data_IF_267693815819
#
_entry.id   IF_267693815819
#
_cell.length_a   1.000
_cell.length_b   1.000
_cell.length_c   1.000
_cell.angle_alpha   90.00
_cell.angle_beta   90.00
_cell.angle_gamma   90.00
#
_symmetry.space_group_name_H-M   'P 1'
#
loop_
_entity.id
_entity.type
_entity.pdbx_description
1 polymer ?
#
# COMPACT_ATOMS: atom_id res chain seq x y z
N UNK A 1 46.87 23.77 0.04
CA UNK A 1 46.26 23.97 -1.36
C UNK A 1 44.64 22.55 -1.18
N UNK A 2 43.17 23.28 -0.70
CA UNK A 2 42.35 22.71 -0.46
C UNK A 2 41.64 22.74 -1.75
N UNK A 3 41.32 21.68 -2.29
CA UNK A 3 40.66 21.45 -3.37
C UNK A 3 38.94 21.34 -2.98
N UNK A 4 38.32 22.57 -3.41
CA UNK A 4 36.75 22.33 -3.75
C UNK A 4 36.27 21.71 -4.65
N UNK A 5 35.35 20.56 -3.83
CA UNK A 5 34.05 20.17 -5.27
C UNK A 5 32.86 20.57 -5.33
N UNK A 6 32.36 21.06 -6.30
CA UNK A 6 31.35 21.38 -6.97
C UNK A 6 30.49 20.83 -6.96
N UNK A 7 28.33 21.09 -5.93
CA UNK A 7 27.70 20.34 -6.05
C UNK A 7 27.03 20.62 -7.49
N UNK A 8 26.59 19.73 -8.10
CA UNK A 8 25.07 20.00 -9.20
C UNK A 8 24.02 20.58 -8.77
N UNK A 9 23.51 21.58 -9.95
CA UNK A 9 23.05 22.37 -9.73
C UNK A 9 21.21 21.66 -9.56
N UNK A 10 20.50 22.04 -8.64
CA UNK A 10 19.21 22.21 -8.56
C UNK A 10 18.10 22.29 -9.44
N UNK A 11 17.56 21.31 -10.07
CA UNK A 11 16.30 21.36 -11.15
C UNK A 11 15.02 21.77 -10.50
N UNK A 12 15.19 23.36 -10.39
CA UNK A 12 14.00 23.56 -9.80
C UNK A 12 12.79 23.88 -11.48
N UNK A 13 13.25 23.75 -12.42
CA UNK A 13 11.85 23.31 -13.65
C UNK A 13 10.75 22.38 -14.11
N UNK A 14 10.96 21.55 -13.07
CA UNK A 14 9.82 20.99 -12.88
C UNK A 14 8.76 21.55 -12.11
N UNK A 15 9.05 22.75 -10.99
CA UNK A 15 7.70 23.72 -10.24
C UNK A 15 6.88 24.29 -11.07
N UNK A 16 7.67 24.75 -12.23
CA UNK A 16 6.97 25.95 -13.05
C UNK A 16 6.17 25.31 -14.27
N UNK A 17 6.64 24.32 -15.28
CA UNK A 17 5.91 23.41 -16.03
C UNK A 17 4.55 23.25 -15.48
N UNK A 18 4.03 22.79 -14.30
CA UNK A 18 2.73 22.99 -13.64
C UNK A 18 1.79 24.03 -13.08
N UNK A 19 2.28 25.01 -12.89
CA UNK A 19 1.75 26.43 -12.22
C UNK A 19 1.63 27.18 -13.54
N UNK A 20 1.65 27.01 -14.97
CA UNK A 20 0.88 27.59 -16.25
C UNK A 20 -0.34 26.97 -16.44
N UNK A 21 -1.14 26.09 -15.24
CA UNK A 21 -2.59 25.27 -15.69
C UNK A 21 -3.41 26.07 -14.32
N UNK A 22 -2.84 27.01 -13.80
CA UNK A 22 -3.90 27.89 -12.27
C UNK A 22 -4.51 28.56 -12.74
N UNK A 23 -4.32 29.37 -13.60
CA UNK A 23 -4.65 31.06 -13.44
C UNK A 23 -6.39 31.08 -13.75
N UNK A 24 -6.92 30.94 -12.89
CA UNK A 24 -7.98 31.23 -12.16
C UNK A 24 -9.00 31.12 -10.93
N UNK A 25 -8.28 31.72 -9.99
CA UNK A 25 -8.95 31.93 -8.64
C UNK A 25 -8.65 33.24 -8.44
N UNK A 26 -9.45 34.36 -8.01
CA UNK A 26 -9.10 35.37 -7.38
C UNK A 26 -8.69 35.48 -5.61
N UNK A 27 -7.53 36.35 -5.94
CA UNK A 27 -7.04 37.14 -4.73
C UNK A 27 -8.00 38.07 -3.83
N UNK A 28 -7.94 37.47 -2.50
CA UNK A 28 -8.87 38.05 -1.57
C UNK A 28 -7.08 38.66 -0.99
N UNK A 29 -6.93 39.68 0.26
CA UNK A 29 -6.22 40.18 0.58
C UNK A 29 -5.50 39.31 1.97
N UNK A 30 -4.72 38.90 2.38
CA UNK A 30 -3.92 38.49 3.15
C UNK A 30 -3.57 39.59 3.90
N UNK A 31 -4.29 38.91 5.32
CA UNK A 31 -3.87 39.86 6.66
C UNK A 31 -2.85 39.35 7.49
N UNK A 32 -1.74 40.35 7.44
CA UNK A 32 -0.88 40.03 8.24
C UNK A 32 -0.98 39.14 9.68
N UNK A 33 -0.67 38.10 9.72
CA UNK A 33 -1.06 37.16 11.05
C UNK A 33 0.87 37.06 11.88
N UNK A 34 0.66 37.52 13.15
CA UNK A 34 1.59 37.58 14.05
C UNK A 34 2.03 36.46 14.16
N UNK A 35 3.60 36.52 14.60
CA UNK A 35 4.42 35.55 14.51
C UNK A 35 4.07 34.14 14.98
N UNK A 36 3.97 33.05 13.95
CA UNK A 36 3.96 31.52 13.61
C UNK A 36 5.15 30.86 14.06
N UNK A 37 5.19 30.25 15.60
CA UNK A 37 6.04 29.25 15.93
C UNK A 37 5.97 28.52 14.58
N UNK A 38 7.42 27.99 14.40
CA UNK A 38 7.87 27.05 13.27
C UNK A 38 6.57 25.71 13.14
N UNK A 39 5.67 25.32 12.59
CA UNK A 39 5.28 23.69 13.22
C UNK A 39 5.94 22.72 12.80
N UNK A 40 5.74 21.89 14.09
CA UNK A 40 6.75 20.64 13.76
C UNK A 40 6.50 19.62 12.49
N UNK A 41 7.78 19.51 11.94
CA UNK A 41 7.60 18.93 10.11
C UNK A 41 6.95 17.31 10.47
N UNK A 42 6.16 17.31 9.35
CA UNK A 42 5.08 16.11 10.09
C UNK A 42 4.12 15.89 10.34
N UNK A 43 4.07 17.05 11.14
CA UNK A 43 2.37 17.72 12.79
C UNK A 43 1.74 18.51 11.97
N UNK A 44 0.93 18.13 10.07
CA UNK A 44 -0.06 18.87 9.75
C UNK A 44 -1.52 18.11 9.51
N UNK A 45 -2.36 18.96 9.68
CA UNK A 45 -3.73 18.38 9.80
C UNK A 45 -3.84 18.18 8.26
N UNK A 46 -5.15 17.87 7.41
CA UNK A 46 -5.57 17.68 6.06
C UNK A 46 -7.10 18.06 6.14
N UNK A 47 -7.30 19.37 5.53
CA UNK A 47 -8.68 19.74 5.54
C UNK A 47 -9.58 18.47 5.25
N UNK A 48 -10.84 18.74 5.08
CA UNK A 48 -11.41 17.58 4.94
C UNK A 48 -12.86 18.10 3.64
N UNK A 49 -12.71 17.66 2.38
CA UNK A 49 -13.16 17.89 1.16
C UNK A 49 -14.71 17.54 0.91
N UNK A 50 -15.57 17.26 2.24
CA UNK A 50 -16.33 16.34 1.92
C UNK A 50 -16.67 15.22 2.45
N UNK A 51 -16.86 14.33 3.46
CA UNK A 51 -16.72 13.09 3.69
C UNK A 51 -15.15 12.66 3.21
N UNK A 52 -14.56 13.07 3.19
CA UNK A 52 -12.69 12.87 3.11
C UNK A 52 -12.48 11.60 4.31
N UNK A 53 -12.80 11.73 5.85
CA UNK A 53 -12.17 11.39 6.82
C UNK A 53 -11.29 10.29 6.14
N UNK A 54 -12.00 8.97 5.85
CA UNK A 54 -11.02 7.85 5.40
C UNK A 54 -10.01 8.18 4.72
N UNK A 55 -10.13 9.07 4.00
CA UNK A 55 -8.80 9.29 2.86
C UNK A 55 -7.84 10.58 3.74
N UNK A 56 -8.26 11.21 4.46
CA UNK A 56 -7.51 11.89 5.16
C UNK A 56 -6.50 10.93 6.27
N UNK A 57 -7.04 10.05 7.04
CA UNK A 57 -7.07 8.56 8.15
C UNK A 57 -5.51 8.15 7.26
N UNK A 58 -6.15 7.66 6.12
CA UNK A 58 -5.11 6.95 5.44
C UNK A 58 -3.64 7.85 5.25
N UNK A 59 -3.89 8.60 4.17
CA UNK A 59 -3.13 9.31 3.87
C UNK A 59 -1.83 10.03 4.95
N UNK A 60 -2.48 10.24 6.30
CA UNK A 60 -1.72 10.25 7.47
C UNK A 60 -1.19 9.73 7.69
N UNK A 61 -1.20 8.38 7.77
CA UNK A 61 -0.70 7.00 8.47
C UNK A 61 0.64 6.40 7.33
N UNK A 62 0.17 6.99 6.17
CA UNK A 62 1.34 6.40 4.80
C UNK A 62 2.07 7.68 4.84
N UNK A 63 1.86 8.99 5.52
CA UNK A 63 3.04 10.51 5.59
C UNK A 63 3.56 10.12 7.00
N UNK A 64 3.71 8.85 7.80
CA UNK A 64 4.19 8.97 9.12
C UNK A 64 4.96 7.56 8.66
N UNK A 65 5.05 7.16 7.52
CA UNK A 65 6.02 5.98 7.76
C UNK A 65 7.05 6.21 6.95
N UNK A 66 8.52 6.44 8.10
CA UNK A 66 9.24 6.89 7.71
C UNK A 66 10.21 6.37 6.63
N UNK A 67 10.37 5.26 5.92
CA UNK A 67 11.16 5.06 4.96
C UNK A 67 10.15 5.26 3.38
N UNK A 68 9.24 5.47 3.74
CA UNK A 68 8.13 5.88 2.58
C UNK A 68 8.38 7.49 2.46
N UNK A 69 8.48 8.16 3.56
CA UNK A 69 8.86 9.54 3.55
C UNK A 69 10.28 10.15 3.06
N UNK A 70 11.11 9.33 3.70
CA UNK A 70 12.84 9.46 3.11
C UNK A 70 12.64 9.56 1.86
N UNK A 71 12.14 8.53 1.31
CA UNK A 71 11.96 7.39 -0.52
C UNK A 71 11.18 8.87 -1.02
N UNK A 72 10.29 9.62 -0.96
CA UNK A 72 9.73 10.62 -1.78
C UNK A 72 10.70 11.96 -1.36
N UNK A 73 10.87 12.14 0.12
CA UNK A 73 11.74 13.40 0.16
C UNK A 73 12.88 13.92 -0.57
N UNK A 74 13.68 12.59 -0.49
CA UNK A 74 14.97 12.35 -1.84
C UNK A 74 14.66 12.45 -2.78
N UNK A 75 13.90 12.83 -3.30
CA UNK A 75 13.38 12.94 -5.02
C UNK A 75 13.96 11.33 -5.90
N UNK A 76 13.93 10.10 -5.09
CA UNK A 76 14.12 8.73 -5.63
C UNK A 76 12.69 8.73 -6.57
N UNK A 77 12.00 8.81 -5.97
CA UNK A 77 10.38 8.97 -7.16
C UNK A 77 11.01 9.39 -8.49
N UNK A 78 11.37 10.33 -8.56
CA UNK A 78 11.27 11.00 -10.19
C UNK A 78 12.62 10.03 -10.86
N UNK A 79 12.92 9.56 -10.19
CA UNK A 79 14.14 8.76 -11.05
C UNK A 79 13.20 7.54 -11.64
N UNK A 80 12.22 6.86 -10.88
CA UNK A 80 11.52 5.49 -10.72
C UNK A 80 10.01 5.78 -11.77
N UNK A 81 9.85 6.95 -11.88
CA UNK A 81 8.64 7.34 -12.72
C UNK A 81 8.94 7.41 -14.10
N UNK A 82 9.59 6.32 -14.44
CA UNK A 82 10.16 6.87 -15.99
C UNK A 82 9.48 6.19 -17.05
N UNK A 83 8.91 7.01 -18.20
CA UNK A 83 7.86 7.04 -19.00
C UNK A 83 6.99 7.21 -19.34
N UNK A 84 6.21 7.46 -18.14
CA UNK A 84 4.91 7.74 -17.57
C UNK A 84 4.76 8.46 -16.59
N UNK A 85 4.54 10.02 -16.63
CA UNK A 85 4.58 10.44 -15.21
C UNK A 85 3.02 10.28 -15.05
N UNK A 86 3.18 9.31 -13.62
CA UNK A 86 2.10 9.22 -12.79
C UNK A 86 1.15 10.65 -12.35
N UNK A 87 0.15 10.77 -12.68
CA UNK A 87 -0.67 12.06 -11.89
C UNK A 87 -0.82 11.71 -10.29
N UNK A 88 -1.50 10.33 -9.97
CA UNK A 88 -1.45 9.90 -8.56
C UNK A 88 -0.48 9.91 -7.46
N UNK A 89 0.43 9.67 -8.21
CA UNK A 89 2.04 9.18 -7.18
C UNK A 89 2.93 10.88 -7.51
N UNK A 90 3.11 11.60 -8.10
CA UNK A 90 3.50 13.18 -8.38
C UNK A 90 2.13 13.83 -7.36
N UNK A 91 0.74 13.85 -7.36
CA UNK A 91 0.20 14.90 -6.23
C UNK A 91 0.28 14.02 -5.20
N UNK A 92 0.81 12.79 -4.62
CA UNK A 92 1.13 12.14 -3.09
C UNK A 92 2.40 12.82 -2.92
N UNK A 93 3.49 12.69 -3.62
CA UNK A 93 4.81 13.64 -3.34
C UNK A 93 4.89 15.03 -3.08
N UNK A 94 3.91 15.46 -3.64
CA UNK A 94 3.20 16.80 -3.58
C UNK A 94 3.17 17.15 -2.30
N UNK A 95 2.29 16.22 -1.85
CA UNK A 95 0.94 16.57 -0.64
C UNK A 95 2.20 15.78 0.55
N UNK A 96 2.72 15.18 0.49
CA UNK A 96 3.93 14.78 1.43
C UNK A 96 4.93 16.01 1.46
N UNK A 97 5.30 16.23 0.45
CA UNK A 97 6.13 17.33 0.60
C UNK A 97 5.94 18.36 1.78
N UNK A 98 4.52 19.56 0.95
CA UNK A 98 3.74 19.72 2.17
C UNK A 98 3.33 19.47 3.34
N UNK A 99 3.10 18.45 3.40
CA UNK A 99 2.90 18.05 5.26
C UNK A 99 4.22 17.94 5.72
N UNK A 100 5.37 17.76 5.45
CA UNK A 100 6.72 17.90 5.94
C UNK A 100 7.37 19.48 5.63
N UNK A 101 7.08 20.05 4.99
CA UNK A 101 8.26 21.40 5.43
C UNK A 101 7.91 22.08 6.48
N UNK A 102 6.53 22.01 7.15
CA UNK A 102 6.43 22.46 8.24
C UNK A 102 5.86 23.99 8.56
N UNK A 103 5.75 24.34 7.40
CA UNK A 103 5.08 25.73 7.08
C UNK A 103 3.29 26.05 7.09
N UNK A 104 3.08 24.76 7.56
CA UNK A 104 1.34 25.25 7.81
C UNK A 104 0.97 24.06 8.55
N UNK A 105 -0.25 24.40 9.54
CA UNK A 105 -0.88 23.83 10.50
C UNK A 105 -1.78 22.68 9.70
N UNK A 106 -2.98 22.88 8.68
CA UNK A 106 -3.36 22.33 7.49
C UNK A 106 -3.37 22.28 6.34
N UNK A 107 -3.03 21.03 5.25
CA UNK A 107 -2.73 21.04 3.99
C UNK A 107 -4.05 20.93 3.36
N UNK A 108 -4.23 21.01 2.00
CA UNK A 108 -5.25 20.62 1.33
C UNK A 108 -4.96 19.02 0.22
N UNK A 109 -5.52 17.97 0.18
CA UNK A 109 -5.62 17.20 -0.90
C UNK A 109 -6.09 16.85 -1.50
N UNK A 110 -6.91 18.01 -2.24
CA UNK A 110 -7.68 18.12 -3.49
C UNK A 110 -6.58 17.21 -4.69
N UNK A 111 -5.35 17.90 -5.06
CA UNK A 111 -4.79 17.40 -6.59
C UNK A 111 -5.02 16.49 -5.88
N UNK A 112 -4.35 15.14 -5.01
CA UNK A 112 -4.62 14.04 -4.85
C UNK A 112 -5.59 13.41 -5.43
N UNK A 113 -7.14 13.98 -4.02
CA UNK A 113 -8.27 13.43 -4.66
C UNK A 113 -8.71 13.55 -5.85
N UNK A 114 -7.82 14.47 -6.60
CA UNK A 114 -8.59 14.68 -8.33
C UNK A 114 -7.80 14.10 -9.14
N UNK A 115 -6.69 13.68 -8.85
CA UNK A 115 -5.78 12.93 -9.57
C UNK A 115 -6.15 11.15 -9.42
N UNK A 116 -6.58 10.97 -8.31
CA UNK A 116 -6.70 9.55 -7.84
C UNK A 116 -8.31 9.64 -8.18
N UNK A 117 -9.78 10.37 -8.10
CA UNK A 117 -10.49 10.23 -8.79
C UNK A 117 -10.93 10.38 -9.61
N UNK A 118 -9.70 10.74 -10.66
CA UNK A 118 -10.14 10.54 -12.08
C UNK A 118 -10.20 9.42 -12.95
N UNK A 119 -9.08 8.07 -12.11
CA UNK A 119 -9.07 6.82 -12.33
C UNK A 119 -10.01 6.09 -11.62
N UNK A 120 -10.33 6.73 -10.69
CA UNK A 120 -11.30 5.59 -9.72
C UNK A 120 -12.90 6.85 -9.08
N UNK A 121 -13.46 7.14 -10.03
CA UNK A 121 -14.97 7.87 -9.75
C UNK A 121 -15.42 7.68 -8.67
N UNK A 122 -15.35 6.66 -8.06
CA UNK A 122 -16.36 6.66 -6.58
C UNK A 122 -15.43 7.48 -5.86
N UNK A 123 -14.08 7.85 -5.76
CA UNK A 123 -13.86 8.63 -4.66
C UNK A 123 -14.23 10.03 -5.11
N UNK A 124 -14.51 10.55 -6.21
CA UNK A 124 -14.98 11.92 -6.18
C UNK A 124 -16.12 12.51 -5.84
N UNK A 125 -16.92 11.32 -5.57
CA UNK A 125 -18.36 11.45 -4.86
C UNK A 125 -18.04 11.82 -3.64
N UNK A 126 -19.06 12.84 -3.29
CA UNK A 126 -19.10 13.13 -1.52
C UNK A 126 -19.60 12.56 -0.27
N UNK A 127 -19.37 11.27 -0.67
CA UNK A 127 -20.04 10.07 0.55
C UNK A 127 -19.02 9.46 0.63
N UNK A 128 -19.56 8.58 2.15
CA UNK A 128 -18.23 7.71 3.09
C UNK A 128 -17.68 6.53 2.28
N UNK A 129 -16.40 6.33 1.91
CA UNK A 129 -16.01 5.48 1.51
C UNK A 129 -15.54 4.16 2.92
N UNK A 130 -15.24 3.39 2.14
CA UNK A 130 -13.77 2.24 3.26
C UNK A 130 -12.54 2.67 3.36
N UNK A 131 -11.73 3.18 4.66
CA UNK A 131 -10.49 3.60 4.15
C UNK A 131 -9.39 2.23 3.94
N UNK A 132 -10.12 1.35 3.77
CA UNK A 132 -9.26 0.22 3.63
C UNK A 132 -9.41 -0.15 1.85
N UNK A 133 -10.41 -0.22 1.20
CA UNK A 133 -10.24 -0.10 0.02
C UNK A 133 -9.39 1.01 -0.47
N UNK A 134 -9.76 2.22 -0.22
CA UNK A 134 -9.07 3.34 -0.48
C UNK A 134 -7.47 3.06 -0.28
N UNK A 135 -7.08 2.82 0.76
CA UNK A 135 -5.68 2.06 1.18
C UNK A 135 -5.12 1.16 -0.14
N UNK A 136 -5.96 0.19 -0.51
CA UNK A 136 -5.20 -0.36 -1.75
C UNK A 136 -4.93 -0.13 -2.98
N UNK A 137 -6.54 0.99 -3.24
CA UNK A 137 -6.26 1.47 -4.34
C UNK A 137 -5.06 2.43 -4.81
N UNK A 138 -4.51 2.86 -3.36
CA UNK A 138 -3.27 3.74 -3.29
C UNK A 138 -1.73 3.51 -3.56
N UNK A 139 -1.96 2.19 -2.43
CA UNK A 139 -0.84 1.25 -2.47
C UNK A 139 -0.89 0.94 -3.87
N UNK A 140 -1.52 0.31 -4.98
CA UNK A 140 -1.04 -0.25 -6.13
C UNK A 140 -1.03 1.14 -7.03
N UNK A 141 -2.05 1.75 -7.39
CA UNK A 141 -1.45 3.22 -7.74
C UNK A 141 0.24 3.72 -7.97
N UNK A 142 0.96 3.87 -6.44
CA UNK A 142 2.03 3.96 -6.05
C UNK A 142 2.99 2.20 -6.46
N UNK A 143 2.57 1.72 -6.15
CA UNK A 143 3.07 0.76 -7.29
C UNK A 143 3.51 0.66 -8.76
N UNK A 144 2.17 0.84 -9.51
CA UNK A 144 2.92 0.36 -10.99
C UNK A 144 2.90 2.29 -11.17
N UNK A 145 3.43 2.94 -10.42
CA UNK A 145 3.63 4.65 -11.09
C UNK A 145 5.42 3.92 -10.44
N UNK A 146 5.77 3.19 -10.05
CA UNK A 146 6.95 3.32 -9.17
C UNK A 146 7.88 2.11 -9.78
N UNK A 147 6.90 0.71 -10.37
CA UNK A 147 8.00 -0.26 -10.35
C UNK A 147 8.72 -0.20 -11.47
N UNK A 148 9.64 -0.49 -11.54
CA UNK A 148 10.95 -1.18 -11.90
C UNK A 148 10.96 -2.55 -12.47
N UNK A 149 11.50 -2.48 -13.69
CA UNK A 149 11.76 -4.05 -14.22
C UNK A 149 13.57 -4.41 -14.04
N UNK A 150 13.34 -5.66 -13.01
CA UNK A 150 14.88 -5.94 -13.31
C UNK A 150 15.14 -7.00 -14.29
N UNK A 151 15.58 -6.64 -15.47
CA UNK A 151 16.38 -7.55 -16.65
C UNK A 151 17.34 -8.24 -15.75
N UNK A 152 17.22 -9.55 -15.68
CA UNK A 152 18.68 -10.58 -15.12
C UNK A 152 19.96 -9.90 -16.49
N UNK A 153 21.10 -9.29 -15.40
CA UNK A 153 22.49 -9.07 -16.08
C UNK A 153 22.77 -10.18 -16.60
N UNK A 154 23.24 -10.07 -18.28
CA UNK A 154 23.77 -10.91 -18.98
C UNK A 154 25.63 -10.74 -18.19
N UNK A 155 26.21 -12.20 -17.73
CA UNK A 155 26.79 -12.76 -17.83
C UNK A 155 27.27 -12.51 -19.06
N UNK A 156 28.35 -11.40 -19.59
CA UNK A 156 29.56 -11.73 -21.04
C UNK A 156 30.40 -12.78 -20.49
N UNK A 157 30.24 -13.75 -21.31
CA UNK A 157 31.51 -15.09 -21.37
C UNK A 157 30.59 -15.98 -22.20
N UNK A 158 30.84 -16.58 -23.05
CA UNK A 158 31.43 -16.49 -24.35
C UNK A 158 30.99 -16.75 -25.95
N UNK A 159 31.88 -16.31 -26.77
CA UNK A 159 31.25 -16.46 -28.35
C UNK A 159 30.90 -17.78 -28.29
N UNK A 160 29.86 -18.41 -29.05
CA UNK A 160 29.77 -19.57 -29.78
C UNK A 160 28.24 -19.52 -30.11
N UNK A 161 27.97 -19.33 -31.07
CA UNK A 161 26.87 -19.69 -31.99
C UNK A 161 25.79 -20.60 -31.29
N UNK A 162 24.64 -20.11 -31.69
CA UNK A 162 23.44 -21.06 -32.00
C UNK A 162 21.99 -20.75 -31.04
N UNK A 163 21.36 -20.71 -32.13
CA UNK A 163 19.55 -20.92 -31.21
C UNK A 163 18.62 -19.47 -30.77
N UNK A 164 18.58 -18.65 -31.56
CA UNK A 164 17.25 -17.71 -31.25
C UNK A 164 16.30 -18.23 -30.45
N UNK A 165 16.46 -18.33 -29.15
CA UNK A 165 15.51 -18.72 -28.47
C UNK A 165 14.83 -17.67 -27.70
N UNK A 166 14.00 -16.63 -27.69
CA UNK A 166 13.61 -15.33 -27.06
C UNK A 166 12.75 -16.30 -25.77
N UNK A 167 13.23 -16.64 -24.91
CA UNK A 167 12.23 -17.29 -23.47
C UNK A 167 12.04 -16.06 -23.28
N UNK A 168 10.55 -15.90 -22.84
CA UNK A 168 9.97 -14.68 -22.23
C UNK A 168 10.84 -14.74 -20.86
N UNK A 169 11.63 -14.37 -20.54
CA UNK A 169 12.34 -13.92 -18.97
C UNK A 169 11.42 -13.38 -18.23
N UNK A 170 11.08 -14.00 -17.46
CA UNK A 170 10.48 -13.64 -16.35
C UNK A 170 10.93 -12.31 -15.56
N UNK A 171 10.34 -11.03 -15.77
CA UNK A 171 10.78 -9.68 -15.19
C UNK A 171 9.90 -9.46 -13.68
N UNK A 172 10.88 -9.60 -12.55
CA UNK A 172 9.81 -9.41 -11.29
C UNK A 172 10.13 -7.82 -11.24
N UNK A 173 8.55 -7.59 -11.45
CA UNK A 173 8.38 -6.31 -10.75
C UNK A 173 8.65 -5.82 -9.64
N UNK A 174 9.40 -4.55 -9.07
CA UNK A 174 9.56 -4.25 -7.56
C UNK A 174 9.18 -2.79 -7.49
N UNK A 175 8.79 -2.13 -6.61
CA UNK A 175 8.92 -0.69 -6.44
C UNK A 175 9.30 -0.43 -4.72
N UNK A 176 9.45 0.40 -4.57
CA UNK A 176 9.13 0.73 -2.88
C UNK A 176 7.96 0.45 -2.03
N UNK A 177 6.74 0.32 -2.86
CA UNK A 177 5.99 -0.27 -2.32
C UNK A 177 6.24 -1.79 -1.92
N UNK A 178 6.50 -2.42 -2.79
CA UNK A 178 6.72 -4.10 -2.88
C UNK A 178 7.82 -4.51 -1.92
N UNK A 179 8.62 -3.05 -1.68
CA UNK A 179 9.92 -3.27 -0.84
C UNK A 179 9.60 -3.16 0.65
N UNK A 180 8.56 -2.45 1.12
CA UNK A 180 8.11 -2.09 2.19
C UNK A 180 7.01 -2.84 2.99
N UNK A 181 5.52 -3.18 2.18
CA UNK A 181 4.75 -4.04 2.82
C UNK A 181 4.29 -5.15 1.73
N UNK A 182 4.76 -5.73 1.11
CA UNK A 182 4.53 -6.87 0.27
C UNK A 182 5.38 -7.57 1.49
N UNK A 183 3.98 -8.64 1.57
CA UNK A 183 4.70 -10.47 2.65
C UNK A 183 3.80 -11.80 1.87
N UNK A 184 4.47 -12.73 2.11
CA UNK A 184 3.66 -14.01 1.41
C UNK A 184 3.05 -14.89 2.02
N UNK A 185 1.94 -15.47 2.09
CA UNK A 185 1.03 -16.56 2.46
C UNK A 185 1.56 -17.70 1.86
N UNK A 186 1.89 -18.76 2.47
CA UNK A 186 1.90 -20.03 1.78
C UNK A 186 0.42 -20.65 2.36
N UNK A 187 -0.23 -21.78 1.63
CA UNK A 187 -1.34 -22.07 2.08
C UNK A 187 -1.26 -23.51 1.73
N UNK A 188 -1.20 -24.44 2.95
CA UNK A 188 -1.32 -25.93 2.67
C UNK A 188 -2.95 -26.23 2.35
N UNK A 189 -3.06 -26.81 1.22
CA UNK A 189 -4.04 -27.50 0.76
C UNK A 189 -4.29 -29.16 1.12
N UNK A 190 -4.89 -29.53 1.94
CA UNK A 190 -5.12 -31.25 1.94
C UNK A 190 -6.38 -31.99 1.88
N UNK A 191 -6.52 -32.74 -0.03
CA UNK A 191 -7.87 -33.10 0.68
C UNK A 191 -8.08 -34.57 1.30
N UNK A 192 -9.32 -34.44 2.25
CA UNK A 192 -9.00 -35.28 3.45
C UNK A 192 -9.98 -36.63 2.96
N UNK A 193 -9.94 -37.11 1.56
CA UNK A 193 -10.10 -38.67 0.71
C UNK A 193 -9.19 -38.90 0.75
N UNK A 194 -7.83 -38.42 0.04
CA UNK A 194 -6.68 -38.80 -0.77
C UNK A 194 -5.50 -38.17 0.23
N UNK A 195 -5.47 -38.04 0.59
CA UNK A 195 -4.35 -37.25 1.65
C UNK A 195 -3.40 -36.77 1.02
N UNK A 196 -3.78 -35.98 -0.05
CA UNK A 196 -2.74 -35.29 -1.24
C UNK A 196 -2.69 -34.03 -0.49
N UNK A 197 -1.32 -33.44 -0.52
CA UNK A 197 -1.29 -32.26 -0.09
C UNK A 197 -0.63 -31.41 -1.60
N UNK A 198 -1.77 -29.73 -1.55
CA UNK A 198 -1.35 -28.70 -3.05
C UNK A 198 -0.44 -27.88 -2.13
N UNK A 199 0.53 -27.46 -2.16
CA UNK A 199 1.10 -25.66 -2.01
C UNK A 199 0.54 -24.67 -2.79
N UNK A 200 -0.22 -23.18 -2.26
CA UNK A 200 -0.21 -22.25 -3.01
C UNK A 200 0.29 -21.03 -2.45
N UNK A 201 1.09 -20.33 -3.08
CA UNK A 201 1.35 -18.82 -2.85
C UNK A 201 0.84 -18.15 -2.72
N UNK A 202 0.56 -17.22 -1.85
CA UNK A 202 -0.09 -15.86 -2.62
C UNK A 202 0.42 -14.44 -1.55
N UNK A 203 0.78 -13.33 -2.65
CA UNK A 203 1.38 -12.11 -2.56
C UNK A 203 0.18 -11.17 -1.48
N UNK A 204 0.86 -10.62 -0.30
CA UNK A 204 -0.57 -9.90 0.41
C UNK A 204 0.55 -8.42 0.02
N UNK A 205 -0.67 -6.92 0.50
CA UNK A 205 0.34 -5.82 1.15
C UNK A 205 -0.24 -5.58 2.40
N UNK A 206 -1.90 -5.68 2.37
CA UNK A 206 -2.81 -5.47 3.36
C UNK A 206 -3.03 -6.98 3.85
N UNK A 207 -3.06 -7.37 5.62
CA UNK A 207 -3.27 -8.65 5.96
C UNK A 207 -5.12 -8.46 6.84
N UNK A 208 -6.23 -8.76 5.63
CA UNK A 208 -7.22 -8.27 6.19
C UNK A 208 -7.83 -10.14 7.63
N UNK A 209 -7.92 -9.53 8.89
CA UNK A 209 -8.19 -10.36 9.62
C UNK A 209 -9.22 -10.17 9.76
N UNK A 210 -9.53 -12.01 10.64
CA UNK A 210 -11.38 -11.67 11.04
C UNK A 210 -11.46 -11.17 12.40
N UNK A 211 -12.21 -11.15 13.34
CA UNK A 211 -12.65 -10.90 14.00
C UNK A 211 -13.55 -11.89 14.61
N UNK A 212 -12.45 -12.72 15.98
CA UNK A 212 -13.05 -14.08 16.27
C UNK A 212 -14.05 -14.10 17.36
N UNK A 213 -14.49 -12.70 17.95
CA UNK A 213 -15.13 -12.32 19.42
C UNK A 213 -16.01 -10.92 18.93
N UNK A 214 -17.07 -10.63 19.37
CA UNK A 214 -17.93 -9.65 19.43
C UNK A 214 -18.15 -8.62 20.23
N UNK A 215 -17.21 -9.33 21.25
CA UNK A 215 -17.08 -8.22 22.90
C UNK A 215 -15.48 -7.76 22.46
N UNK A 216 -14.42 -8.83 22.97
CA UNK A 216 -13.00 -8.09 23.02
C UNK A 216 -12.16 -9.15 22.50
N UNK A 217 -11.26 -9.24 21.55
CA UNK A 217 -10.12 -9.61 21.24
C UNK A 217 -9.27 -8.75 20.86
N UNK A 218 -8.01 -9.56 20.79
CA UNK A 218 -6.48 -9.01 20.77
C UNK A 218 -6.01 -9.07 19.41
N UNK A 219 -4.73 -8.47 19.18
CA UNK A 219 -4.30 -8.81 17.60
C UNK A 219 -3.79 -10.50 17.24
N UNK A 220 -3.23 -11.24 18.46
CA UNK A 220 -3.12 -12.24 18.69
C UNK A 220 -4.32 -13.10 18.52
N UNK A 221 -5.66 -13.44 19.12
CA UNK A 221 -6.45 -14.00 18.71
C UNK A 221 -6.76 -13.67 17.18
N UNK A 222 -7.33 -12.47 16.56
CA UNK A 222 -7.42 -12.31 15.49
C UNK A 222 -5.91 -13.26 14.32
N UNK A 223 -4.78 -12.75 14.60
CA UNK A 223 -4.31 -14.04 13.84
C UNK A 223 -3.91 -15.41 14.30
N UNK A 224 -4.18 -15.86 15.38
CA UNK A 224 -4.63 -17.31 15.52
C UNK A 224 -6.04 -17.66 15.14
N UNK A 225 -6.76 -17.00 14.65
CA UNK A 225 -8.05 -17.50 14.24
C UNK A 225 -7.74 -17.26 12.85
N UNK A 226 -6.82 -16.52 12.10
CA UNK A 226 -6.63 -16.59 10.81
C UNK A 226 -5.83 -17.49 10.40
N UNK A 227 -4.94 -18.04 10.80
CA UNK A 227 -4.14 -19.28 11.09
C UNK A 227 -4.22 -20.28 11.50
N UNK A 228 -5.41 -19.93 12.12
CA UNK A 228 -5.95 -22.08 12.56
C UNK A 228 -6.45 -22.74 10.59
N UNK A 229 -6.25 -23.94 11.24
CA UNK A 229 -6.93 -24.62 10.10
C UNK A 229 -8.18 -24.72 9.54
N UNK A 230 -8.71 -24.29 8.87
CA UNK A 230 -10.06 -24.64 8.35
C UNK A 230 -10.08 -25.94 7.23
N UNK A 231 -11.69 -26.31 7.69
CA UNK A 231 -11.98 -27.10 7.15
C UNK A 231 -13.46 -27.03 5.51
N UNK A 232 -12.48 -26.87 4.60
CA UNK A 232 -14.02 -26.57 3.72
C UNK A 232 -14.59 -27.97 3.11
N UNK A 233 -15.78 -27.91 3.75
CA UNK A 233 -16.96 -28.68 3.74
C UNK A 233 -17.73 -28.29 2.73
N UNK A 234 -19.02 -28.94 2.11
CA UNK A 234 -20.30 -28.91 1.35
C UNK A 234 -20.17 -27.91 0.48
N UNK A 235 -21.09 -26.63 0.26
CA UNK A 235 -20.66 -25.81 -0.81
C UNK A 235 -19.31 -25.21 -1.04
N UNK A 236 -18.23 -25.35 0.02
CA UNK A 236 -16.39 -24.95 -0.27
C UNK A 236 -15.65 -25.86 -0.45
N UNK A 237 -16.54 -27.03 -0.80
CA UNK A 237 -15.42 -27.87 -1.03
C UNK A 237 -14.49 -27.44 -2.43
N UNK A 238 -13.38 -27.92 -2.49
CA UNK A 238 -12.46 -27.65 -3.79
C UNK A 238 -12.71 -28.76 -4.44
N UNK A 239 -11.91 -29.04 -5.76
CA UNK A 239 -11.81 -29.53 -7.06
C UNK A 239 -10.55 -30.67 -6.41
N UNK A 240 -10.45 -31.80 -6.41
CA UNK A 240 -9.13 -32.18 -6.19
C UNK A 240 -8.97 -32.70 -7.30
N UNK A 241 -7.70 -32.91 -8.13
CA UNK A 241 -6.90 -33.43 -9.22
C UNK A 241 -6.57 -34.88 -9.05
N UNK A 242 -6.65 -35.39 -8.30
CA UNK A 242 -6.25 -36.74 -7.86
C UNK A 242 -7.46 -37.57 -8.04
N UNK A 243 -9.05 -37.24 -7.41
CA UNK A 243 -10.00 -37.70 -6.83
C UNK A 243 -11.06 -37.32 -8.41
N UNK A 244 -10.69 -36.35 -8.94
CA UNK A 244 -11.05 -35.95 -10.32
C UNK A 244 -12.73 -35.47 -9.57
N UNK A 245 -12.58 -34.81 -8.43
CA UNK A 245 -14.12 -34.65 -8.06
C UNK A 245 -13.96 -33.68 -6.63
N UNK A 246 -15.73 -32.72 -6.37
CA UNK A 246 -15.23 -31.88 -5.48
C UNK A 246 -14.99 -32.76 -3.73
N UNK A 247 -13.83 -32.53 -2.70
CA UNK A 247 -13.77 -33.47 -1.66
C UNK A 247 -13.33 -32.49 -0.60
N UNK A 248 -13.84 -32.76 0.36
CA UNK A 248 -13.61 -31.84 2.11
C UNK A 248 -12.28 -31.79 1.64
N UNK A 249 -11.76 -30.15 2.24
CA UNK A 249 -10.28 -30.39 2.12
C UNK A 249 -10.16 -29.26 3.58
N UNK A 250 -8.93 -29.49 3.71
CA UNK A 250 -7.88 -28.87 5.01
C UNK A 250 -7.69 -27.79 4.03
N UNK A 251 -7.36 -26.48 4.70
CA UNK A 251 -6.34 -25.70 4.45
C UNK A 251 -5.87 -24.61 5.75
N UNK A 252 -5.08 -24.42 5.27
CA UNK A 252 -3.55 -23.80 6.55
C UNK A 252 -3.18 -22.78 5.54
N UNK A 253 -3.09 -21.78 6.37
CA UNK A 253 -2.39 -20.64 5.69
C UNK A 253 -1.01 -20.40 6.41
N UNK A 254 0.15 -20.32 6.62
CA UNK A 254 1.17 -19.53 6.87
C UNK A 254 1.46 -18.21 6.32
N UNK A 255 2.68 -17.60 6.94
CA UNK A 255 3.66 -16.70 6.64
C UNK A 255 4.92 -17.37 5.95
N UNK A 256 5.18 -16.89 4.76
CA UNK A 256 6.36 -17.71 4.20
C UNK A 256 7.28 -16.26 4.25
N UNK A 257 6.78 -15.34 3.59
CA UNK A 257 7.71 -14.17 3.73
C UNK A 257 7.39 -12.70 4.36
N UNK A 258 7.78 -12.54 5.77
CA UNK A 258 6.86 -11.17 5.97
C UNK A 258 7.30 -9.61 5.33
N UNK A 259 6.65 -8.81 5.44
CA UNK A 259 7.15 -7.27 4.92
C UNK A 259 7.56 -6.70 5.79
N UNK A 260 8.69 -5.75 5.33
CA UNK A 260 8.99 -5.05 6.52
C UNK A 260 7.71 -4.01 7.50
N UNK A 261 7.12 -3.47 6.75
CA UNK A 261 5.93 -2.97 7.16
C UNK A 261 4.82 -4.24 7.30
N UNK A 262 4.10 -4.36 8.09
CA UNK A 262 2.70 -5.33 8.10
C UNK A 262 1.62 -3.98 8.48
N UNK A 263 0.51 -4.42 7.39
CA UNK A 263 -0.58 -3.27 7.84
C UNK A 263 -1.69 -4.25 7.69
N UNK A 264 -2.20 -4.56 8.81
CA UNK A 264 -3.29 -5.10 9.72
C UNK A 264 -4.43 -4.64 9.16
N UNK A 265 -5.06 -5.25 8.83
CA UNK A 265 -7.23 -4.56 8.64
C UNK A 265 -8.03 -5.48 9.72
N UNK A 266 -8.68 -5.20 10.35
CA UNK A 266 -9.49 -5.60 11.01
C UNK A 266 -11.11 -5.34 10.00
N UNK A 267 -11.46 -6.79 9.74
CA UNK A 267 -12.91 -6.75 9.16
C UNK A 267 -13.90 -7.09 9.73
N UNK A 268 -14.18 -5.57 10.12
CA UNK A 268 -15.18 -5.16 11.25
C UNK A 268 -16.67 -4.68 10.18
N UNK A 269 -16.47 -4.63 8.80
CA UNK A 269 -17.87 -4.43 8.06
C UNK A 269 -18.27 -5.77 7.49
N UNK A 270 -19.63 -6.35 7.94
CA UNK A 270 -20.28 -7.21 7.30
C UNK A 270 -21.47 -7.00 6.10
N UNK A 271 -20.41 -6.77 4.78
CA UNK A 271 -21.34 -6.82 3.66
C UNK A 271 -22.40 -7.90 3.34
N UNK A 272 -21.89 -8.85 3.84
CA UNK A 272 -22.80 -10.22 3.47
C UNK A 272 -24.36 -10.36 4.26
N UNK A 273 -24.54 -9.11 5.57
CA UNK A 273 -25.75 -9.01 6.51
C UNK A 273 -26.72 -7.54 6.01
N UNK A 274 -27.91 -7.39 5.79
CA UNK A 274 -28.36 -6.31 5.50
C UNK A 274 -29.52 -6.51 6.73
N UNK A 275 -29.67 -5.29 7.32
CA UNK A 275 -28.70 -4.00 6.87
C UNK A 275 -26.98 -4.37 7.50
N UNK A 276 -25.92 -3.46 6.88
CA UNK A 276 -24.90 -3.74 7.15
C UNK A 276 -24.68 -3.41 8.52
N UNK A 277 -24.00 -4.17 8.88
CA UNK A 277 -23.29 -4.93 10.50
C UNK A 277 -22.32 -4.32 10.55
N UNK A 278 -21.68 -3.45 11.88
CA UNK A 278 -20.46 -2.92 12.22
C UNK A 278 -20.10 -3.55 13.36
N UNK A 279 -19.06 -4.50 13.55
CA UNK A 279 -18.45 -4.72 14.84
C UNK A 279 -17.86 -3.92 15.72
N UNK A 280 -18.70 -3.54 16.63
CA UNK A 280 -18.14 -2.52 17.68
C UNK A 280 -16.76 -3.56 18.70
N UNK A 281 -16.55 -4.75 18.68
CA UNK A 281 -15.69 -5.05 20.07
C UNK A 281 -14.41 -4.25 19.90
N UNK A 282 -14.49 -4.31 21.00
CA UNK A 282 -13.17 -3.46 21.67
C UNK A 282 -11.78 -4.41 21.23
N UNK A 283 -10.63 -4.19 21.10
CA UNK A 283 -9.64 -4.65 20.36
C UNK A 283 -8.52 -4.09 20.72
N UNK A 284 -7.68 -4.50 21.47
CA UNK A 284 -6.24 -4.49 22.34
C UNK A 284 -4.70 -4.56 21.30
N UNK A 285 -4.30 -3.98 21.49
CA UNK A 285 -2.93 -3.72 20.40
C UNK A 285 -2.17 -4.15 21.89
N UNK A 286 -0.85 -5.15 21.37
CA UNK A 286 -0.14 -4.87 22.20
C UNK A 286 1.38 -4.10 22.29
N UNK A 287 1.46 -3.49 23.34
CA UNK A 287 2.68 -2.39 23.43
C UNK A 287 4.18 -3.03 22.24
N UNK A 288 4.21 -4.15 22.21
CA UNK A 288 5.44 -5.10 21.36
C UNK A 288 4.87 -6.27 20.59
N UNK A 289 4.81 -6.49 19.18
CA UNK A 289 4.69 -7.60 18.72
C UNK A 289 6.17 -8.38 18.61
N UNK A 290 6.36 -9.38 19.14
CA UNK A 290 7.35 -10.35 19.00
C UNK A 290 7.19 -11.48 18.03
N UNK A 291 7.28 -11.03 16.46
CA UNK A 291 7.13 -12.37 15.47
C UNK A 291 8.49 -13.38 15.91
N UNK A 292 8.09 -14.30 16.36
CA UNK A 292 9.18 -15.89 16.69
C UNK A 292 8.75 -16.38 15.38
N UNK A 293 9.15 -16.80 14.35
CA UNK A 293 9.30 -17.69 13.52
C UNK A 293 10.02 -19.08 14.14
N UNK A 294 8.58 -19.35 14.55
CA UNK A 294 9.03 -20.88 15.24
C UNK A 294 9.47 -21.88 13.78
N UNK A 295 10.31 -22.88 13.82
CA UNK A 295 10.86 -23.06 12.81
C UNK A 295 9.41 -24.33 12.67
#
# INVERSE_FOLDING_TARGET
>A
MTSQRSLPADDFGIYYVLAECTDYYDTLPVKEADGSQPCSQGVTGLRNLGNTCYMNAILQCLCSISPLVEYFLSGKYITALQNDCSEVATAFAYLMTDMWLGDSDCVSPEIFRSALGNLYPAFTKKTQQDAQEFLIYVLNELHEALKKYHYPRRRSHEKGSAQRCCRKWITTETSVITQLFEGQLNYSIVCLKCEKCTYKNEVFTVLSLPIPSEYECSLQDCLQCFFQQDTLTWNNQIHCSFCETKQETAVRAGISKAPKIIIFHLKRFDIQVQPKRKLRTDYSLPHSLIWTSTP
#
